data_IF_413548409794
#
_entry.id   IF_413548409794
#
_cell.length_a   1.000
_cell.length_b   1.000
_cell.length_c   1.000
_cell.angle_alpha   90.00
_cell.angle_beta   90.00
_cell.angle_gamma   90.00
#
_symmetry.space_group_name_H-M   'P 1'
#
loop_
_entity.id
_entity.type
_entity.pdbx_description
1 polymer ?
#
# COMPACT_ATOMS: atom_id res chain seq x y z
N UNK A 1 -3.39 -33.38 46.02
CA UNK A 1 -1.98 -33.72 45.71
C UNK A 1 -2.54 -33.98 44.22
N UNK A 2 -2.40 -32.51 43.41
CA UNK A 2 -1.28 -31.71 43.37
C UNK A 2 -1.99 -30.68 42.78
N UNK A 3 -2.15 -29.26 42.92
CA UNK A 3 -3.15 -27.91 42.91
C UNK A 3 -0.84 -27.48 42.18
N UNK A 4 -1.48 -27.54 40.67
CA UNK A 4 0.15 -26.71 39.85
C UNK A 4 -0.44 -25.02 39.88
N UNK A 5 0.48 -24.36 40.64
CA UNK A 5 0.74 -23.30 40.95
C UNK A 5 1.34 -22.49 39.62
N UNK A 6 0.34 -21.79 39.35
CA UNK A 6 0.71 -21.04 37.94
C UNK A 6 1.76 -20.06 38.76
N UNK A 7 2.90 -19.90 38.39
CA UNK A 7 4.20 -18.63 38.93
C UNK A 7 3.43 -17.24 38.73
N UNK A 8 3.82 -16.58 39.75
CA UNK A 8 3.25 -15.01 40.20
C UNK A 8 4.01 -14.14 39.12
N UNK A 9 3.81 -14.03 38.11
CA UNK A 9 4.75 -13.23 37.58
C UNK A 9 4.79 -12.87 35.92
N UNK A 10 3.59 -13.22 35.43
CA UNK A 10 3.26 -13.67 34.23
C UNK A 10 1.84 -12.01 33.95
N UNK A 11 2.52 -11.04 34.28
CA UNK A 11 1.62 -10.03 34.27
C UNK A 11 2.36 -9.20 32.81
N UNK A 12 2.15 -10.19 31.51
CA UNK A 12 2.71 -9.67 30.58
C UNK A 12 2.36 -8.06 29.99
N UNK A 13 2.74 -7.25 29.99
CA UNK A 13 2.99 -6.08 29.47
C UNK A 13 1.71 -5.75 28.45
N UNK A 14 0.54 -5.09 29.02
CA UNK A 14 -0.58 -4.57 28.52
C UNK A 14 -0.19 -3.24 28.10
N UNK A 15 1.17 -2.86 28.18
CA UNK A 15 1.53 -1.11 27.39
C UNK A 15 1.87 -1.55 25.88
N UNK A 16 1.35 -2.17 25.86
CA UNK A 16 1.55 -1.97 23.31
C UNK A 16 0.70 -0.83 23.18
N UNK A 17 -0.59 -0.29 24.05
CA UNK A 17 -1.26 0.72 23.41
C UNK A 17 -1.62 1.83 24.38
N UNK A 18 -0.58 2.49 24.93
CA UNK A 18 -0.47 4.01 25.00
C UNK A 18 0.37 4.22 23.78
N UNK A 19 -0.68 4.50 22.91
CA UNK A 19 -0.81 5.85 21.54
C UNK A 19 -0.57 6.66 22.10
N UNK A 20 0.27 7.37 22.53
CA UNK A 20 0.20 9.01 22.96
C UNK A 20 -0.20 9.63 22.06
N UNK A 21 -1.54 10.94 22.14
CA UNK A 21 -2.40 11.20 21.41
C UNK A 21 -1.63 11.44 20.15
N UNK A 22 -0.65 12.45 20.06
CA UNK A 22 0.82 12.98 19.63
C UNK A 22 1.06 11.60 18.06
N UNK A 23 1.42 10.36 18.61
CA UNK A 23 2.04 9.51 17.75
C UNK A 23 0.46 9.13 16.87
N UNK A 24 -0.27 8.31 17.81
CA UNK A 24 -1.95 8.65 17.11
C UNK A 24 -2.16 9.33 15.70
N UNK A 25 -1.90 10.66 15.76
CA UNK A 25 -2.74 11.59 14.95
C UNK A 25 -1.39 11.76 13.76
N UNK A 26 -0.46 11.14 14.04
CA UNK A 26 1.16 11.40 13.24
C UNK A 26 0.95 9.95 12.41
N UNK A 27 0.73 9.25 13.23
CA UNK A 27 0.27 8.04 12.35
C UNK A 27 -1.01 7.76 11.26
N UNK A 28 -2.25 8.86 11.72
CA UNK A 28 -3.22 8.83 11.08
C UNK A 28 -2.95 9.95 9.47
N UNK A 29 -2.06 10.62 9.99
CA UNK A 29 -1.67 11.75 9.07
C UNK A 29 -0.84 11.44 7.95
N UNK A 30 0.36 10.18 8.53
CA UNK A 30 0.80 9.58 7.37
C UNK A 30 0.13 8.70 6.85
N UNK A 31 -1.03 7.66 7.42
CA UNK A 31 -1.83 6.60 6.54
C UNK A 31 -2.29 7.98 5.44
N UNK A 32 -3.27 8.90 5.84
CA UNK A 32 -3.83 9.65 4.49
C UNK A 32 -2.97 9.83 3.54
N UNK A 33 -1.67 10.61 3.73
CA UNK A 33 -0.58 11.28 3.00
C UNK A 33 -0.48 9.98 2.09
N UNK A 34 -0.42 8.64 2.58
CA UNK A 34 0.12 7.53 2.14
C UNK A 34 -1.24 7.39 0.84
N UNK A 35 -2.30 7.46 0.77
CA UNK A 35 -3.08 7.30 0.20
C UNK A 35 -3.58 8.60 -0.36
N UNK A 36 -3.20 9.52 -0.34
CA UNK A 36 -3.66 11.08 -1.18
C UNK A 36 -2.10 10.91 -2.15
N UNK A 37 -1.15 10.22 -1.77
CA UNK A 37 0.06 10.20 -2.83
C UNK A 37 0.08 9.20 -3.80
N UNK A 38 -0.95 8.08 -3.36
CA UNK A 38 -1.12 6.97 -4.23
C UNK A 38 -2.19 7.62 -5.25
N UNK A 39 -2.81 7.74 -5.42
CA UNK A 39 -4.07 8.57 -5.70
C UNK A 39 -3.25 9.40 -6.73
N UNK A 40 -2.47 10.09 -6.25
CA UNK A 40 -1.63 11.34 -6.63
C UNK A 40 -0.80 10.59 -8.12
N UNK A 41 -0.31 9.81 -7.88
CA UNK A 41 0.29 8.41 -8.69
C UNK A 41 -0.17 8.17 -9.82
N UNK A 42 -1.47 7.72 -9.39
CA UNK A 42 -2.11 7.05 -10.56
C UNK A 42 -2.81 8.34 -11.66
N UNK A 43 -2.74 9.46 -11.39
CA UNK A 43 -3.52 10.77 -11.84
C UNK A 43 -1.65 10.82 -12.88
N UNK A 44 -0.75 10.76 -12.44
CA UNK A 44 0.25 11.05 -13.02
C UNK A 44 0.54 10.38 -13.80
N UNK A 45 0.66 9.08 -13.64
CA UNK A 45 0.71 8.06 -14.62
C UNK A 45 -0.24 8.65 -15.89
N UNK A 46 -1.55 8.86 -15.37
CA UNK A 46 -2.76 9.19 -16.47
C UNK A 46 -1.96 10.24 -17.36
N UNK A 47 -1.65 10.70 -16.74
CA UNK A 47 -1.23 12.32 -17.09
C UNK A 47 0.80 12.28 -18.44
N UNK A 48 0.85 11.16 -17.97
CA UNK A 48 2.48 10.77 -18.88
C UNK A 48 2.17 10.21 -19.64
N UNK A 49 0.83 9.57 -20.12
CA UNK A 49 0.73 8.31 -20.78
C UNK A 49 0.16 9.29 -22.34
N UNK A 50 -0.48 10.51 -21.47
CA UNK A 50 -1.53 11.29 -22.64
C UNK A 50 -2.83 11.18 -22.85
N UNK A 51 -3.50 9.93 -22.12
CA UNK A 51 -4.79 9.67 -22.21
C UNK A 51 -5.80 10.75 -21.83
N UNK A 52 -5.11 12.21 -21.85
CA UNK A 52 -6.46 13.41 -22.07
C UNK A 52 -6.58 13.29 -20.12
N UNK A 53 -7.25 14.70 -20.10
CA UNK A 53 -7.50 15.35 -18.62
C UNK A 53 -8.85 14.98 -18.24
N UNK A 54 -8.11 14.05 -16.85
CA UNK A 54 -9.23 13.67 -16.47
C UNK A 54 -9.71 14.11 -14.86
N UNK A 55 -10.69 14.46 -15.08
CA UNK A 55 -11.59 14.78 -13.87
C UNK A 55 -11.03 14.39 -12.21
N UNK A 56 -10.87 15.10 -11.48
CA UNK A 56 -10.18 15.05 -9.80
C UNK A 56 -11.30 14.31 -9.56
N UNK A 57 -12.46 14.01 -9.61
CA UNK A 57 -13.68 13.11 -9.28
C UNK A 57 -14.01 11.42 -9.86
N UNK A 58 -13.69 11.71 -11.35
CA UNK A 58 -13.52 10.42 -12.17
C UNK A 58 -12.20 9.51 -11.75
N UNK A 59 -11.23 9.94 -11.02
CA UNK A 59 -9.66 9.54 -10.93
C UNK A 59 -9.91 8.90 -9.51
N UNK A 60 -10.48 9.94 -8.64
CA UNK A 60 -11.35 9.33 -6.95
C UNK A 60 -11.99 7.84 -7.44
N UNK A 61 -13.58 8.36 -8.48
CA UNK A 61 -14.31 7.28 -8.37
C UNK A 61 -13.18 5.69 -8.31
N UNK A 62 -12.09 5.86 -9.78
CA UNK A 62 -11.72 5.03 -10.08
C UNK A 62 -10.98 4.27 -9.46
N UNK A 63 -10.12 5.75 -8.11
CA UNK A 63 -9.26 4.82 -7.15
C UNK A 63 -9.63 4.35 -5.96
N UNK A 64 -10.92 4.66 -5.53
CA UNK A 64 -11.81 4.16 -4.51
C UNK A 64 -12.33 2.53 -5.28
N UNK A 65 -13.02 2.36 -6.25
CA UNK A 65 -12.83 1.24 -7.23
C UNK A 65 -11.94 0.00 -6.67
N UNK A 66 -10.84 0.43 -7.12
CA UNK A 66 -9.88 -0.21 -7.26
C UNK A 66 -9.12 -0.80 -5.37
N UNK A 67 -9.12 0.44 -4.67
CA UNK A 67 -9.43 -0.19 -3.35
C UNK A 67 -10.41 -1.07 -2.73
N UNK A 68 -11.84 -0.57 -3.07
CA UNK A 68 -12.62 -1.49 -2.41
C UNK A 68 -12.12 -2.93 -3.08
N UNK A 69 -11.76 -3.32 -4.58
CA UNK A 69 -11.83 -4.58 -5.10
C UNK A 69 -10.68 -5.15 -4.29
N UNK A 70 -9.75 -4.60 -3.65
CA UNK A 70 -8.09 -4.79 -2.95
C UNK A 70 -8.21 -5.32 -1.67
N UNK A 71 -10.19 -4.92 -1.30
CA UNK A 71 -10.37 -5.68 -0.08
C UNK A 71 -10.79 -6.67 0.22
N UNK A 72 -11.46 -7.33 -1.00
CA UNK A 72 -12.00 -8.94 -1.31
C UNK A 72 -10.65 -9.61 -1.92
N UNK A 73 -9.90 -9.27 -2.24
CA UNK A 73 -8.93 -9.98 -3.51
C UNK A 73 -8.27 -11.16 -2.34
N UNK A 74 -7.98 -12.25 -2.35
CA UNK A 74 -7.03 -13.55 -1.77
C UNK A 74 -5.69 -13.39 -2.42
N UNK A 75 -5.80 -12.65 -3.75
CA UNK A 75 -4.29 -13.10 -4.53
C UNK A 75 -2.96 -11.68 -3.81
N UNK A 76 -1.97 -12.06 -3.67
CA UNK A 76 -1.21 -11.47 -3.12
C UNK A 76 -1.17 -10.24 -3.98
N UNK A 77 -0.63 -8.77 -4.13
CA UNK A 77 -0.34 -7.63 -5.01
C UNK A 77 -1.92 -7.55 -5.71
N UNK A 78 -3.67 -8.40 -5.56
CA UNK A 78 -4.45 -7.78 -6.33
C UNK A 78 -4.57 -7.94 -7.39
N UNK A 79 -3.60 -8.63 -8.45
CA UNK A 79 -3.24 -8.61 -9.79
C UNK A 79 -4.71 -9.40 -10.24
N UNK A 80 -5.44 -8.08 -11.41
CA UNK A 80 -6.48 -9.29 -12.28
C UNK A 80 -7.94 -8.38 -11.64
N UNK A 81 -7.66 -8.46 -10.63
CA UNK A 81 -9.39 -7.70 -8.88
C UNK A 81 -9.29 -6.19 -9.97
N UNK A 82 -7.60 -5.87 -8.89
CA UNK A 82 -7.46 -4.42 -8.15
C UNK A 82 -7.18 -3.76 -10.18
N UNK A 83 -6.26 -4.37 -11.08
CA UNK A 83 -6.46 -3.76 -12.43
C UNK A 83 -7.49 -3.02 -12.92
N UNK A 84 -8.32 -4.56 -12.97
CA UNK A 84 -10.23 -4.71 -14.21
C UNK A 84 -10.86 -3.45 -13.26
N UNK A 85 -10.84 -3.55 -11.95
CA UNK A 85 -11.20 -2.30 -11.30
C UNK A 85 -11.11 -0.56 -11.40
N UNK A 86 -9.42 -0.57 -11.14
CA UNK A 86 -8.90 0.43 -12.19
C UNK A 86 -9.15 0.96 -13.23
N UNK A 87 -8.75 -0.09 -14.38
CA UNK A 87 -9.13 0.25 -15.58
C UNK A 87 -10.58 0.63 -15.74
N UNK A 88 -11.78 -0.27 -15.30
CA UNK A 88 -13.09 -0.21 -15.59
C UNK A 88 -13.77 1.03 -15.18
N UNK A 89 -12.65 2.02 -13.67
CA UNK A 89 -13.04 3.09 -13.51
C UNK A 89 -12.73 4.45 -14.35
N UNK A 90 -11.80 3.97 -14.68
CA UNK A 90 -11.24 4.85 -15.71
C UNK A 90 -11.67 4.94 -16.62
N UNK A 91 -12.25 3.53 -17.90
CA UNK A 91 -12.94 4.06 -19.27
C UNK A 91 -14.61 4.61 -18.49
N UNK A 92 -15.18 4.04 -17.17
CA UNK A 92 -16.42 4.50 -17.07
C UNK A 92 -15.84 6.43 -16.68
N UNK A 93 -14.98 6.68 -16.97
CA UNK A 93 -14.43 8.34 -16.65
C UNK A 93 -14.55 8.76 -18.24
N UNK A 94 -14.11 8.15 -19.13
CA UNK A 94 -14.37 8.64 -20.27
C UNK A 94 -13.02 8.68 -20.97
N UNK A 95 -12.05 7.70 -20.69
CA UNK A 95 -10.39 7.31 -21.16
C UNK A 95 -10.74 6.23 -21.97
N UNK A 96 -9.81 5.90 -22.79
CA UNK A 96 -10.14 5.06 -23.94
C UNK A 96 -9.01 3.50 -23.58
N UNK A 97 -9.67 2.82 -24.33
CA UNK A 97 -8.68 1.42 -22.90
C UNK A 97 -7.66 1.00 -23.46
N UNK A 98 -6.91 2.04 -24.17
CA UNK A 98 -5.25 1.83 -24.42
C UNK A 98 -4.49 2.47 -23.15
N UNK A 99 -4.76 3.81 -23.09
CA UNK A 99 -4.14 4.62 -22.25
C UNK A 99 -4.61 4.35 -20.88
N UNK A 100 -6.11 3.81 -20.73
CA UNK A 100 -6.23 3.08 -19.47
C UNK A 100 -5.63 2.34 -19.01
N UNK A 101 -5.36 1.12 -19.66
CA UNK A 101 -4.76 0.28 -19.40
C UNK A 101 -3.05 0.48 -19.71
N UNK A 102 -2.41 0.89 -20.24
CA UNK A 102 -0.91 1.36 -19.84
C UNK A 102 -0.79 2.50 -18.30
N UNK A 103 -1.55 3.33 -18.29
CA UNK A 103 -1.67 3.69 -16.98
C UNK A 103 -1.46 3.10 -15.79
N UNK A 104 -2.58 2.17 -15.69
CA UNK A 104 -2.62 1.26 -14.65
C UNK A 104 -1.55 0.57 -14.56
N UNK A 105 -0.85 0.03 -15.89
CA UNK A 105 0.38 -0.70 -16.00
C UNK A 105 1.43 -0.06 -15.61
N UNK A 106 1.52 1.00 -15.58
CA UNK A 106 2.98 2.23 -15.10
C UNK A 106 2.13 1.93 -13.69
N UNK A 107 1.12 2.64 -13.05
CA UNK A 107 0.46 2.73 -11.55
C UNK A 107 1.18 1.78 -11.16
N UNK A 108 0.59 0.49 -11.60
CA UNK A 108 1.30 -1.11 -10.81
C UNK A 108 2.73 -1.25 -10.66
N UNK A 109 3.55 -0.82 -11.52
CA UNK A 109 4.76 -1.03 -11.89
C UNK A 109 5.77 -0.28 -10.39
N UNK A 110 5.17 0.70 -10.03
CA UNK A 110 5.49 1.82 -9.34
C UNK A 110 4.95 1.29 -7.95
N UNK A 111 3.67 1.01 -7.61
CA UNK A 111 2.83 0.89 -6.31
C UNK A 111 3.14 -0.52 -5.87
N UNK A 112 3.68 -1.40 -6.84
CA UNK A 112 3.62 -2.83 -6.52
C UNK A 112 4.79 -3.34 -6.85
N UNK A 113 5.41 -2.98 -7.88
CA UNK A 113 7.24 -3.21 -8.14
C UNK A 113 8.36 -2.82 -7.28
N UNK A 114 8.04 -1.30 -7.60
CA UNK A 114 8.85 -0.57 -6.41
C UNK A 114 9.00 -0.78 -5.29
N UNK A 115 7.70 -0.72 -4.45
CA UNK A 115 7.70 -0.89 -3.20
C UNK A 115 8.48 -2.33 -2.70
N UNK A 116 7.66 -3.59 -3.44
CA UNK A 116 8.64 -4.98 -3.51
C UNK A 116 9.86 -4.65 -3.54
N UNK A 117 10.30 -4.19 -4.61
CA UNK A 117 12.02 -3.69 -4.89
C UNK A 117 12.68 -3.06 -3.62
N UNK A 118 11.82 -2.13 -3.39
CA UNK A 118 12.54 -1.53 -1.99
C UNK A 118 12.65 -2.07 -0.78
N UNK A 119 11.59 -3.01 -0.71
CA UNK A 119 11.65 -3.98 0.68
C UNK A 119 12.83 -5.35 0.39
N UNK A 120 12.88 -5.83 -0.61
CA UNK A 120 13.73 -6.26 -0.73
C UNK A 120 15.07 -5.81 -0.79
N UNK A 121 15.39 -4.71 -1.40
CA UNK A 121 16.80 -3.76 -0.48
C UNK A 121 17.02 -3.51 0.85
N UNK A 122 16.12 -3.13 1.28
CA UNK A 122 16.43 -2.70 2.86
C UNK A 122 16.51 -4.28 3.31
N UNK A 123 15.91 -5.47 3.27
CA UNK A 123 16.34 -6.98 3.77
C UNK A 123 17.59 -7.37 3.42
N UNK A 124 18.31 -7.35 2.28
CA UNK A 124 19.35 -7.56 1.43
C UNK A 124 20.62 -6.94 2.24
N UNK A 125 19.97 -5.53 3.09
CA UNK A 125 20.78 -4.35 3.38
C UNK A 125 21.03 -4.86 5.17
N UNK A 126 19.81 -5.66 5.81
CA UNK A 126 20.16 -5.47 7.29
C UNK A 126 20.63 -7.23 7.17
N UNK A 127 20.64 -8.07 6.40
CA UNK A 127 21.10 -9.21 5.88
C UNK A 127 22.71 -9.42 6.16
N UNK A 128 23.52 -8.25 5.74
CA UNK A 128 24.82 -7.86 5.47
C UNK A 128 25.45 -8.49 6.39
N UNK A 129 26.20 -9.69 6.73
CA UNK A 129 26.89 -9.99 7.58
C UNK A 129 27.79 -8.88 7.89
N UNK A 130 27.14 -8.62 9.58
CA UNK A 130 28.29 -7.68 10.34
C UNK A 130 29.61 -8.73 10.69
N UNK A 131 30.56 -8.49 9.41
CA UNK A 131 31.89 -9.11 9.91
C UNK A 131 32.51 -7.58 11.27
N UNK A 132 31.71 -8.33 12.13
CA UNK A 132 32.70 -7.51 12.75
C UNK A 132 34.05 -8.02 13.64
N UNK A 133 34.70 -6.90 13.32
CA UNK A 133 36.05 -7.26 13.79
C UNK A 133 36.54 -8.24 14.76
N UNK A 134 36.89 -9.49 14.38
CA UNK A 134 37.90 -10.15 15.44
C UNK A 134 39.05 -9.58 15.88
N UNK A 135 39.31 -9.96 17.52
CA UNK A 135 40.67 -8.91 17.57
C UNK A 135 41.98 -9.59 17.11
#
# INVERSE_FOLDING_TARGET
MTTLALPPGSTRNRRAARLTPGHGAAATAYALLNWLLDAACLWLCCLAIGGGTISAAQLLLAYCAGMAAGTITIVPGGLGIVDGALILGLLAGGMTTEPAIAAVVLYRLITLGFIIGVGWLSYLAIRRPRVRDLP
#
